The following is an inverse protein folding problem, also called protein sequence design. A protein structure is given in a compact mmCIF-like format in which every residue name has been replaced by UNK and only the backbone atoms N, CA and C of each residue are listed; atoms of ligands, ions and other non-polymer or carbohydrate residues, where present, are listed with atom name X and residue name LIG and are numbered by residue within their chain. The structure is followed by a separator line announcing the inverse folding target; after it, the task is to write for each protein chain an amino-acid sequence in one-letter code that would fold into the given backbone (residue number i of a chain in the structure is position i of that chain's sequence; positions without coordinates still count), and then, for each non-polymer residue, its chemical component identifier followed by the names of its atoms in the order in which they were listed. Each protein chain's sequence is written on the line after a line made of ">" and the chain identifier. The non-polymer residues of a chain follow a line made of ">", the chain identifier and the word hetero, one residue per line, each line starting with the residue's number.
data_IF_734232068046
#
_entry.id   IF_734232068046
#
_cell.length_a   1.000
_cell.length_b   1.000
_cell.length_c   1.000
_cell.angle_alpha   90.00
_cell.angle_beta   90.00
_cell.angle_gamma   90.00
#
_symmetry.space_group_name_H-M   'P 1'
#
loop_
_entity.id
_entity.type
_entity.pdbx_description
1 polymer ?
#
# COMPACT_ATOMS: atom_id res chain seq x y z
N UNK A 1 17.55 4.21 -11.72
CA UNK A 1 17.42 3.95 -10.07
C UNK A 1 17.93 2.29 -10.36
N UNK A 2 18.76 2.10 -9.40
CA UNK A 2 19.00 0.85 -9.02
C UNK A 2 19.08 0.13 -8.06
N UNK A 3 18.80 -1.07 -7.94
CA UNK A 3 18.42 -2.03 -6.57
C UNK A 3 19.84 -2.17 -5.55
N UNK A 4 19.19 -1.82 -4.32
CA UNK A 4 20.03 -1.69 -3.45
C UNK A 4 20.23 -2.96 -2.64
N UNK A 5 21.16 -3.87 -1.89
CA UNK A 5 21.23 -4.84 -1.17
C UNK A 5 20.27 -5.41 0.08
N UNK A 6 19.07 -4.15 0.00
CA UNK A 6 17.78 -4.88 0.67
C UNK A 6 16.77 -4.99 -0.06
N UNK A 7 16.95 -4.76 -1.56
CA UNK A 7 15.58 -5.14 -2.45
C UNK A 7 15.10 -3.81 -2.55
N UNK A 8 15.24 -2.27 -2.59
CA UNK A 8 14.75 -1.28 -3.04
C UNK A 8 15.37 -0.47 -3.91
N UNK A 9 14.47 -0.06 -4.89
CA UNK A 9 15.33 0.95 -6.26
C UNK A 9 16.01 2.34 -5.29
N UNK A 10 17.12 2.62 -5.48
CA UNK A 10 17.71 3.71 -5.18
C UNK A 10 18.15 4.45 -6.65
N UNK A 11 18.56 5.62 -6.55
CA UNK A 11 19.16 6.69 -7.20
C UNK A 11 20.74 6.21 -7.39
N UNK A 12 21.27 6.02 -8.67
CA UNK A 12 22.14 5.33 -8.33
C UNK A 12 23.50 6.31 -8.24
N UNK A 13 25.04 6.00 -7.70
CA UNK A 13 25.39 6.53 -6.43
C UNK A 13 25.92 7.87 -8.16
N UNK A 14 26.58 8.81 -6.86
CA UNK A 14 26.95 9.67 -7.62
C UNK A 14 25.80 10.53 -8.63
N UNK A 15 24.49 10.11 -8.32
CA UNK A 15 23.44 10.94 -8.75
C UNK A 15 22.88 12.12 -7.57
N UNK A 16 23.17 13.70 -7.75
CA UNK A 16 22.88 14.42 -6.50
C UNK A 16 21.63 14.79 -6.58
N UNK A 17 20.90 14.47 -5.30
CA UNK A 17 19.59 15.47 -5.58
C UNK A 17 19.61 16.69 -6.23
N UNK A 18 18.70 16.71 -7.23
CA UNK A 18 18.15 18.14 -7.64
C UNK A 18 17.93 19.09 -6.75
N UNK A 19 18.48 20.56 -7.04
CA UNK A 19 18.14 21.36 -5.99
C UNK A 19 17.05 21.69 -5.20
N UNK A 20 15.90 21.29 -5.93
CA UNK A 20 14.66 21.29 -5.47
C UNK A 20 14.02 20.38 -5.00
N UNK A 21 14.84 18.84 -4.91
CA UNK A 21 14.77 17.64 -4.36
C UNK A 21 13.57 17.54 -2.86
N UNK A 22 14.27 18.48 -1.72
CA UNK A 22 13.86 18.79 -0.83
C UNK A 22 12.04 19.16 -0.71
N UNK A 23 11.75 20.05 -1.56
CA UNK A 23 10.39 20.43 -1.73
C UNK A 23 9.66 19.25 -2.45
N UNK A 24 10.28 18.63 -3.17
CA UNK A 24 9.34 17.40 -3.76
C UNK A 24 9.43 15.75 -2.87
N UNK A 25 10.27 15.44 -2.11
CA UNK A 25 10.40 14.70 -1.56
C UNK A 25 9.37 14.45 -0.10
N UNK A 26 8.05 13.37 -0.77
CA UNK A 26 7.01 13.52 0.63
C UNK A 26 7.35 13.35 1.96
N UNK A 27 8.46 12.46 2.10
CA UNK A 27 8.98 12.39 3.58
C UNK A 27 10.31 14.02 3.97
N UNK A 28 9.99 15.03 2.94
CA UNK A 28 10.76 15.85 3.99
C UNK A 28 10.50 16.69 4.51
N UNK A 29 11.11 17.49 5.53
CA UNK A 29 10.70 18.74 6.26
C UNK A 29 10.08 20.20 5.47
N UNK A 30 10.68 20.15 4.54
CA UNK A 30 10.27 21.42 3.44
C UNK A 30 8.78 21.21 2.71
N UNK A 31 8.71 19.77 2.78
CA UNK A 31 7.51 19.38 2.05
C UNK A 31 6.18 19.52 2.51
N UNK A 32 5.16 20.54 1.97
CA UNK A 32 3.50 20.59 2.67
C UNK A 32 2.87 19.77 3.27
N UNK A 33 2.63 19.30 4.41
CA UNK A 33 2.01 17.79 4.67
C UNK A 33 0.51 17.80 4.05
N UNK A 34 -0.54 16.74 3.88
CA UNK A 34 -1.57 16.43 3.71
C UNK A 34 -2.61 17.50 3.77
N UNK A 35 -2.66 17.83 5.46
CA UNK A 35 -3.51 18.52 5.16
C UNK A 35 -3.66 20.06 4.28
N UNK A 36 -2.47 20.91 4.10
CA UNK A 36 -2.20 21.50 3.73
C UNK A 36 -2.33 21.60 1.64
N UNK A 37 -2.25 20.16 1.35
CA UNK A 37 -2.01 19.67 -0.21
C UNK A 37 -3.31 19.55 -0.48
N UNK A 38 -4.40 18.75 0.53
CA UNK A 38 -5.87 19.01 0.82
C UNK A 38 -6.62 20.29 0.60
N UNK A 39 -6.11 20.93 1.53
CA UNK A 39 -6.92 22.05 1.58
C UNK A 39 -6.74 22.66 -0.20
N UNK A 40 -5.34 23.24 -0.86
CA UNK A 40 -5.71 23.74 -2.00
C UNK A 40 -6.47 22.85 -2.78
N UNK A 41 -6.35 21.25 -3.43
CA UNK A 41 -6.65 20.67 -3.68
C UNK A 41 -8.04 20.56 -3.90
N UNK A 42 -8.90 20.32 -2.99
CA UNK A 42 -10.57 20.06 -2.06
C UNK A 42 -11.20 21.19 -1.37
N UNK A 43 -10.80 22.77 -1.65
CA UNK A 43 -11.25 23.40 -0.72
C UNK A 43 -12.81 23.64 -0.59
N UNK A 44 -13.23 23.28 -1.63
CA UNK A 44 -14.81 22.87 -1.69
C UNK A 44 -15.94 22.00 -1.41
N UNK A 45 -14.56 20.62 -0.75
CA UNK A 45 -15.24 19.81 -0.22
C UNK A 45 -16.36 19.91 0.92
N UNK A 46 -17.77 19.06 1.21
CA UNK A 46 -18.90 19.21 2.08
C UNK A 46 -18.27 18.86 3.36
N UNK A 47 -17.20 17.73 3.60
CA UNK A 47 -16.95 17.12 4.57
C UNK A 47 -15.23 17.06 5.25
N UNK A 48 -15.32 17.32 6.10
CA UNK A 48 -13.73 17.34 6.77
C UNK A 48 -13.42 16.49 8.08
N UNK A 49 -12.54 15.30 8.00
CA UNK A 49 -12.47 14.48 9.21
C UNK A 49 -11.36 14.16 8.99
N UNK A 50 -10.17 14.49 10.77
CA UNK A 50 -8.95 14.88 10.97
C UNK A 50 -8.18 13.45 10.54
N UNK A 51 -8.70 12.06 10.43
CA UNK A 51 -8.89 10.83 9.86
C UNK A 51 -8.21 10.17 8.87
N UNK A 52 -9.45 10.91 7.97
CA UNK A 52 -9.33 10.61 6.37
C UNK A 52 -9.43 11.98 5.66
N UNK A 53 -9.12 13.05 6.08
CA UNK A 53 -9.21 14.40 5.22
C UNK A 53 -10.67 14.80 4.66
N UNK A 54 -10.10 15.64 3.31
CA UNK A 54 -11.55 16.39 2.94
C UNK A 54 -12.15 15.00 1.92
N UNK A 55 -13.46 15.62 2.02
CA UNK A 55 -14.02 14.46 0.86
C UNK A 55 -15.34 14.41 0.22
N UNK A 56 -15.82 14.56 -0.36
CA UNK A 56 -17.35 14.85 -0.94
C UNK A 56 -18.53 13.52 -1.26
N UNK A 57 -17.96 12.27 -1.01
CA UNK A 57 -18.99 10.98 -0.41
C UNK A 57 -17.87 9.86 -0.18
N UNK A 58 -18.28 8.90 0.38
CA UNK A 58 -17.45 7.78 1.23
C UNK A 58 -18.36 6.41 0.89
N UNK A 59 -17.80 5.38 0.21
CA UNK A 59 -18.79 4.28 -0.07
C UNK A 59 -18.04 3.10 0.34
N UNK A 60 -19.29 1.76 0.24
CA UNK A 60 -18.83 0.28 0.61
C UNK A 60 -19.40 -0.23 -0.42
N UNK A 61 -18.49 -0.89 -1.11
CA UNK A 61 -19.43 -2.10 -2.22
C UNK A 61 -18.35 -2.40 -3.23
N UNK A 62 -18.73 -2.69 -4.70
CA UNK A 62 -17.93 -3.57 -5.59
C UNK A 62 -18.48 -3.26 -6.94
N UNK A 63 -17.53 -3.46 -7.70
CA UNK A 63 -17.98 -3.21 -9.27
C UNK A 63 -18.74 -4.87 -9.54
N UNK A 64 -19.98 -4.49 -9.98
CA UNK A 64 -20.71 -5.79 -10.66
C UNK A 64 -20.62 -5.65 -11.97
N UNK A 65 -20.46 -4.96 -12.75
CA UNK A 65 -19.83 -5.08 -14.06
C UNK A 65 -18.38 -5.80 -14.07
N UNK A 66 -18.37 -7.08 -15.02
CA UNK A 66 -17.29 -7.68 -15.30
C UNK A 66 -16.48 -7.01 -16.13
N UNK A 67 -14.57 -7.19 -15.94
CA UNK A 67 -14.59 -8.72 -14.76
C UNK A 67 -13.81 -8.03 -13.66
N UNK A 68 -14.09 -7.30 -13.48
CA UNK A 68 -13.48 -5.69 -12.78
C UNK A 68 -13.30 -6.55 -10.98
N UNK A 69 -14.21 -7.35 -10.37
CA UNK A 69 -14.58 -7.82 -8.86
C UNK A 69 -13.80 -8.92 -9.45
N UNK A 70 -13.67 -9.86 -9.69
CA UNK A 70 -12.90 -11.34 -10.40
C UNK A 70 -11.16 -11.04 -10.46
N UNK A 71 -11.36 -10.23 -11.43
CA UNK A 71 -9.80 -9.37 -11.68
C UNK A 71 -9.33 -9.09 -10.15
N UNK A 72 -9.50 -8.06 -9.64
CA UNK A 72 -9.25 -7.33 -8.60
C UNK A 72 -8.63 -8.07 -7.74
N UNK A 73 -8.19 -7.99 -6.52
CA UNK A 73 -7.83 -7.88 -4.99
C UNK A 73 -8.80 -7.98 -4.04
N UNK A 74 -9.84 -7.03 -4.60
CA UNK A 74 -10.74 -6.65 -3.50
C UNK A 74 -12.19 -6.26 -4.33
N UNK A 75 -12.85 -5.48 -4.32
CA UNK A 75 -14.13 -5.07 -4.42
C UNK A 75 -14.27 -4.91 -6.36
N UNK A 76 -12.86 -4.38 -6.85
CA UNK A 76 -12.82 -4.39 -8.49
C UNK A 76 -12.61 -3.03 -9.09
N UNK A 77 -12.94 -1.98 -7.59
CA UNK A 77 -13.49 0.09 -8.12
C UNK A 77 -12.44 0.31 -8.47
N UNK A 78 -10.64 0.01 -8.26
CA UNK A 78 -10.01 1.03 -8.92
C UNK A 78 -9.49 1.02 -9.84
N UNK A 79 -9.78 -0.61 -10.44
CA UNK A 79 -9.61 -0.57 -12.01
C UNK A 79 -10.71 -0.40 -12.93
N UNK A 80 -12.00 -0.25 -12.28
CA UNK A 80 -13.33 0.06 -13.10
C UNK A 80 -13.10 1.62 -13.05
N UNK A 81 -12.86 2.36 -12.19
CA UNK A 81 -12.80 3.84 -12.34
C UNK A 81 -11.83 4.48 -13.40
N UNK A 82 -10.67 3.78 -13.48
CA UNK A 82 -9.44 3.91 -14.20
C UNK A 82 -10.09 3.27 -15.64
N UNK A 83 -10.53 2.16 -15.82
CA UNK A 83 -11.36 1.69 -17.27
C UNK A 83 -12.58 2.72 -17.64
N UNK A 84 -13.19 3.45 -16.92
CA UNK A 84 -14.42 4.27 -16.96
C UNK A 84 -14.06 5.78 -17.32
N UNK A 85 -12.68 6.06 -16.53
CA UNK A 85 -12.11 7.50 -17.00
C UNK A 85 -11.45 7.23 -18.58
N UNK A 86 -10.86 5.85 -18.98
CA UNK A 86 -9.99 5.85 -20.58
C UNK A 86 -11.53 5.64 -21.15
N UNK A 87 -12.79 4.85 -21.05
CA UNK A 87 -13.50 4.45 -22.26
C UNK A 87 -14.27 5.86 -22.20
N UNK A 88 -14.30 6.80 -21.34
CA UNK A 88 -15.01 7.86 -21.58
C UNK A 88 -14.30 8.87 -21.94
N UNK A 89 -13.03 9.19 -22.35
CA UNK A 89 -12.63 9.78 -22.91
C UNK A 89 -11.74 11.07 -21.85
N UNK A 90 -12.33 10.84 -20.79
CA UNK A 90 -11.75 11.66 -20.12
C UNK A 90 -10.33 11.98 -19.91
N UNK A 91 -9.54 10.64 -19.96
CA UNK A 91 -7.88 10.67 -20.09
C UNK A 91 -7.63 9.86 -21.09
N UNK A 92 -6.04 10.00 -21.47
CA UNK A 92 -5.49 9.49 -22.81
C UNK A 92 -4.78 7.82 -22.52
N UNK A 93 -4.79 8.10 -21.41
CA UNK A 93 -3.90 6.87 -20.04
C UNK A 93 -3.78 6.86 -18.92
N UNK A 94 -3.76 5.66 -18.75
CA UNK A 94 -3.60 5.58 -17.06
C UNK A 94 -1.91 4.89 -16.69
N UNK A 95 -1.48 5.76 -15.71
CA UNK A 95 -0.12 5.37 -15.13
C UNK A 95 -0.70 4.28 -13.64
N UNK A 96 -0.20 3.16 -14.23
CA UNK A 96 -0.66 2.09 -12.55
C UNK A 96 0.73 1.24 -13.45
N UNK A 97 0.57 0.50 -11.99
CA UNK A 97 1.61 -1.01 -11.39
C UNK A 97 1.20 -2.17 -12.55
N UNK A 98 2.17 -2.68 -13.20
CA UNK A 98 1.93 -3.69 -14.16
C UNK A 98 2.89 -4.93 -13.87
N UNK A 99 2.43 -6.58 -14.54
CA UNK A 99 3.88 -7.41 -14.90
C UNK A 99 4.97 -6.77 -15.63
N UNK A 100 5.59 -7.07 -15.69
CA UNK A 100 6.94 -6.97 -16.71
C UNK A 100 7.27 -8.35 -17.06
N UNK A 101 8.46 -7.97 -18.41
CA UNK A 101 8.61 -9.28 -18.80
C UNK A 101 9.71 -9.59 -17.99
N UNK A 102 9.51 -11.38 -17.44
CA UNK A 102 10.89 -11.76 -16.70
C UNK A 102 12.14 -11.47 -16.79
N UNK A 103 12.86 -10.70 -18.33
CA UNK A 103 13.96 -10.57 -18.46
C UNK A 103 14.22 -9.29 -17.92
N UNK A 104 12.89 -8.35 -17.87
CA UNK A 104 13.66 -7.06 -17.12
C UNK A 104 14.41 -6.95 -15.39
N UNK A 105 14.48 -7.84 -15.04
CA UNK A 105 15.17 -8.19 -13.90
C UNK A 105 14.13 -7.54 -12.84
N UNK A 106 13.11 -6.99 -13.12
CA UNK A 106 11.82 -6.42 -11.90
C UNK A 106 10.52 -7.90 -12.47
N UNK A 107 9.80 -7.75 -11.27
CA UNK A 107 8.86 -8.31 -11.73
C UNK A 107 7.18 -7.39 -12.01
N UNK A 108 7.40 -6.03 -11.25
CA UNK A 108 6.37 -5.20 -12.08
C UNK A 108 7.32 -3.77 -12.03
N UNK A 109 6.58 -3.21 -12.89
CA UNK A 109 6.97 -1.15 -12.72
C UNK A 109 5.76 -0.91 -13.28
N UNK A 110 5.99 0.58 -13.10
CA UNK A 110 5.03 1.31 -13.55
C UNK A 110 4.71 1.10 -14.99
N UNK A 111 3.54 1.48 -15.55
CA UNK A 111 3.64 0.96 -17.12
C UNK A 111 2.08 2.47 -17.39
N UNK A 112 2.54 2.79 -18.74
CA UNK A 112 1.56 3.29 -19.19
C UNK A 112 0.02 2.52 -20.30
N UNK A 113 -1.31 2.52 -19.47
CA UNK A 113 -2.19 1.99 -20.73
C UNK A 113 -3.35 2.87 -20.88
N UNK A 114 -3.18 2.50 -22.55
CA UNK A 114 -4.03 3.08 -23.27
C UNK A 114 -5.62 2.26 -23.85
N UNK A 115 -5.58 1.51 -23.08
CA UNK A 115 -6.41 0.00 -23.55
C UNK A 115 -7.10 -0.31 -21.89
N UNK A 116 -8.65 -0.77 -22.42
CA UNK A 116 -8.82 -1.64 -21.30
C UNK A 116 -8.41 -3.14 -21.13
N UNK A 117 -7.67 -3.94 -21.99
CA UNK A 117 -7.14 -4.81 -21.71
C UNK A 117 -5.82 -4.16 -21.37
N UNK A 118 -4.88 -3.86 -21.63
CA UNK A 118 -3.32 -3.93 -20.64
C UNK A 118 -3.72 -3.05 -19.62
N UNK A 119 -4.90 -2.08 -19.38
CA UNK A 119 -5.20 -1.81 -18.01
C UNK A 119 -5.42 -3.29 -17.20
N UNK A 120 -6.55 -4.46 -17.48
CA UNK A 120 -7.01 -5.46 -16.90
C UNK A 120 -5.52 -6.47 -16.66
N UNK A 121 -4.56 -6.41 -17.53
CA UNK A 121 -3.38 -7.25 -17.21
C UNK A 121 -3.11 -6.27 -16.17
N UNK A 122 -2.61 -5.24 -15.55
CA UNK A 122 -2.45 -5.02 -14.20
C UNK A 122 -2.77 -5.11 -13.43
N UNK A 123 -4.06 -5.29 -13.47
CA UNK A 123 -5.20 -5.84 -12.20
C UNK A 123 -4.92 -6.67 -11.41
N UNK A 124 -5.12 -5.77 -10.04
CA UNK A 124 -4.50 -6.71 -8.70
C UNK A 124 -3.47 -5.88 -7.66
N UNK A 125 -3.69 -6.35 -6.13
CA UNK A 125 -2.30 -5.69 -5.88
C UNK A 125 -0.78 -6.21 -5.72
N UNK A 126 -0.18 -5.21 -6.11
CA UNK A 126 1.54 -5.76 -5.86
C UNK A 126 2.36 -4.99 -5.07
N UNK A 127 2.98 -5.96 -4.02
CA UNK A 127 3.53 -5.75 -3.41
C UNK A 127 5.14 -6.06 -3.06
N UNK A 128 5.70 -4.85 -4.30
CA UNK A 128 6.97 -5.27 -4.58
C UNK A 128 7.15 -2.94 -5.16
N UNK A 129 8.69 -3.13 -4.89
CA UNK A 129 9.49 -1.68 -5.24
C UNK A 129 9.07 -1.30 -6.04
N UNK A 130 8.51 0.28 -7.01
CA UNK A 130 8.42 0.80 -7.94
C UNK A 130 8.65 2.06 -7.72
N UNK A 131 9.05 2.54 -9.55
CA UNK A 131 9.12 3.90 -9.28
C UNK A 131 8.50 4.68 -10.58
N UNK A 132 8.57 5.92 -10.10
CA UNK A 132 7.57 6.73 -11.53
C UNK A 132 8.52 7.36 -12.99
N UNK A 133 10.00 7.22 -12.59
CA UNK A 133 10.96 7.93 -13.30
C UNK A 133 10.63 7.84 -15.00
N UNK A 134 10.40 6.35 -15.20
CA UNK A 134 9.64 6.37 -16.38
C UNK A 134 8.83 6.93 -17.66
N UNK A 135 7.51 6.39 -16.15
CA UNK A 135 6.06 7.02 -17.01
C UNK A 135 6.23 8.22 -16.80
N UNK A 136 6.75 8.85 -15.66
CA UNK A 136 6.72 10.56 -15.83
C UNK A 136 7.65 11.32 -17.04
N UNK A 137 8.77 10.53 -17.01
CA UNK A 137 8.83 10.51 -19.00
C UNK A 137 8.12 10.35 -19.71
N UNK A 138 7.62 9.45 -20.26
CA UNK A 138 6.71 9.58 -21.03
C UNK A 138 5.93 10.39 -21.14
N UNK A 139 5.09 10.83 -19.94
CA UNK A 139 4.18 11.67 -19.63
C UNK A 139 4.70 13.10 -20.42
N UNK A 140 5.93 13.65 -20.19
CA UNK A 140 6.32 14.60 -20.38
C UNK A 140 6.91 14.53 -22.26
N UNK A 141 6.90 13.37 -22.65
CA UNK A 141 7.39 13.03 -23.89
C UNK A 141 5.79 13.58 -24.37
N UNK A 142 4.86 12.81 -24.39
CA UNK A 142 3.65 12.93 -25.44
C UNK A 142 2.52 13.81 -24.46
N UNK A 143 1.83 14.49 -25.26
CA UNK A 143 0.81 15.66 -25.15
C UNK A 143 -0.37 14.36 -24.94
N UNK A 144 -1.09 14.51 -23.91
CA UNK A 144 -2.47 13.64 -23.46
C UNK A 144 -2.63 14.36 -21.98
N UNK A 145 -3.92 13.73 -21.48
CA UNK A 145 -4.33 13.88 -20.47
C UNK A 145 -4.28 12.25 -19.51
N UNK A 146 -3.78 12.36 -18.46
CA UNK A 146 -3.65 11.36 -17.78
C UNK A 146 -3.76 11.06 -16.39
N UNK A 147 -4.67 9.70 -16.25
CA UNK A 147 -4.51 9.16 -14.74
C UNK A 147 -3.14 9.00 -13.77
N UNK A 148 -3.03 9.04 -12.69
CA UNK A 148 -2.03 7.89 -12.02
C UNK A 148 -2.71 7.27 -10.92
N UNK A 149 -2.73 6.08 -11.30
CA UNK A 149 -3.03 5.02 -9.80
C UNK A 149 -1.49 4.92 -9.00
N UNK A 150 -1.87 5.43 -7.54
CA UNK A 150 -0.46 5.38 -6.29
C UNK A 150 -1.14 5.16 -4.85
N UNK A 151 0.17 4.56 -4.23
CA UNK A 151 0.43 4.46 -2.47
C UNK A 151 0.02 6.03 -2.38
N UNK A 152 -0.05 6.57 -1.04
CA UNK A 152 -0.33 7.81 -0.48
C UNK A 152 0.90 8.72 -0.91
N UNK A 153 2.13 8.23 -0.73
CA UNK A 153 3.73 8.85 -0.76
C UNK A 153 3.70 9.17 -2.43
N UNK A 154 3.17 8.44 -3.00
CA UNK A 154 3.69 8.63 -4.55
C UNK A 154 2.42 9.65 -4.95
N UNK A 155 1.10 9.83 -4.62
CA UNK A 155 0.29 10.83 -5.02
C UNK A 155 0.65 11.99 -4.36
N UNK A 156 0.69 12.34 -3.08
CA UNK A 156 1.20 12.89 -3.11
C UNK A 156 3.00 13.81 -3.45
N UNK A 157 3.61 12.55 -3.78
CA UNK A 157 4.90 13.15 -4.81
C UNK A 157 4.26 13.58 -5.93
N UNK A 158 3.35 13.58 -6.81
CA UNK A 158 2.94 13.80 -8.15
C UNK A 158 2.23 15.25 -8.01
N UNK A 159 1.57 15.52 -6.57
CA UNK A 159 1.36 16.89 -6.61
C UNK A 159 2.51 17.86 -6.25
N UNK A 160 3.23 17.19 -5.44
CA UNK A 160 4.24 18.20 -5.11
C UNK A 160 5.18 18.57 -6.46
N UNK A 161 5.65 17.40 -7.43
CA UNK A 161 5.88 17.62 -8.55
C UNK A 161 5.30 18.69 -9.34
N UNK A 162 3.78 18.88 -9.57
CA UNK A 162 2.66 19.22 -10.93
C UNK A 162 3.21 20.97 -10.23
N UNK A 163 4.02 21.47 -8.79
CA UNK A 163 3.99 22.98 -8.65
C UNK A 163 4.83 23.45 -9.36
N UNK A 164 5.86 22.35 -9.82
CA UNK A 164 7.23 22.68 -10.05
C UNK A 164 7.49 22.11 -11.46
N UNK A 165 6.46 21.77 -12.28
CA UNK A 165 6.90 21.22 -13.82
C UNK A 165 5.27 21.17 -14.02
N UNK A 166 5.73 22.06 -14.88
CA UNK A 166 3.87 22.47 -15.93
C UNK A 166 3.32 21.79 -16.28
N UNK A 167 4.51 20.32 -17.32
CA UNK A 167 3.75 19.57 -18.23
C UNK A 167 3.51 18.64 -17.56
N UNK A 168 4.18 18.24 -16.15
CA UNK A 168 3.37 17.56 -15.23
C UNK A 168 2.13 17.96 -14.65
N UNK A 169 1.96 19.08 -14.24
CA UNK A 169 1.08 19.86 -13.85
C UNK A 169 -0.39 19.62 -14.69
N UNK A 170 -0.55 20.27 -15.75
CA UNK A 170 -1.20 20.41 -17.38
C UNK A 170 -1.52 18.70 -17.46
N UNK A 171 -1.08 18.28 -17.56
CA UNK A 171 -1.12 16.36 -18.21
C UNK A 171 -1.74 15.73 -17.23
N UNK A 172 -0.91 15.46 -15.75
CA UNK A 172 -1.97 14.52 -14.42
C UNK A 172 -2.65 15.53 -14.04
N UNK A 173 -4.11 14.79 -14.86
CA UNK A 173 -5.18 15.40 -14.63
C UNK A 173 -6.21 14.69 -13.56
N UNK A 174 -5.75 13.56 -13.62
CA UNK A 174 -6.46 12.80 -12.47
C UNK A 174 -6.22 11.69 -11.22
N UNK A 175 -6.06 11.72 -10.39
CA UNK A 175 -5.13 10.76 -9.15
C UNK A 175 -5.76 9.81 -8.43
N UNK A 176 -5.55 8.15 -8.59
CA UNK A 176 -6.08 6.80 -7.92
C UNK A 176 -5.51 6.73 -6.60
N UNK A 177 -5.89 6.82 -5.79
CA UNK A 177 -5.08 6.56 -4.58
C UNK A 177 -5.51 5.34 -4.13
N UNK A 178 -4.57 4.51 -3.51
CA UNK A 178 -4.75 3.53 -3.02
C UNK A 178 -4.48 3.35 -1.52
N UNK A 179 -5.07 2.65 -0.32
CA UNK A 179 -4.87 2.44 0.97
C UNK A 179 -4.02 1.50 1.08
N UNK A 180 -2.94 2.61 1.77
CA UNK A 180 -1.64 1.77 2.10
C UNK A 180 -1.35 1.19 3.41
N UNK A 181 -0.96 -0.01 3.83
CA UNK A 181 -0.08 -0.12 5.54
C UNK A 181 1.07 0.27 5.36
N UNK A 182 1.99 -0.36 4.29
CA UNK A 182 3.36 -0.20 3.99
C UNK A 182 3.62 -0.91 2.76
N UNK A 183 4.91 -0.33 2.41
CA UNK A 183 5.22 -0.61 0.92
C UNK A 183 6.39 -2.17 1.67
N UNK A 184 6.59 -2.90 0.78
CA UNK A 184 7.41 -4.46 0.95
C UNK A 184 8.76 -3.95 0.10
N UNK A 185 9.89 -4.77 0.67
CA UNK A 185 10.98 -4.95 -0.42
C UNK A 185 10.78 -6.07 -1.28
N UNK A 186 11.87 -6.04 -2.35
CA UNK A 186 11.54 -7.16 -3.23
C UNK A 186 12.07 -8.43 -2.28
N UNK A 187 12.79 -8.41 -1.89
CA UNK A 187 13.32 -9.54 -1.14
C UNK A 187 11.92 -10.34 -0.64
N UNK A 188 10.96 -10.09 -0.41
CA UNK A 188 9.83 -10.35 -0.08
C UNK A 188 9.66 -11.84 -0.87
N UNK A 189 9.64 -11.81 -1.98
CA UNK A 189 9.40 -12.67 -3.44
C UNK A 189 10.37 -13.72 -2.99
N UNK A 190 11.69 -13.26 -2.94
CA UNK A 190 13.35 -14.51 -2.49
C UNK A 190 12.59 -15.72 -1.20
N UNK A 191 11.75 -14.51 -0.20
CA UNK A 191 11.68 -14.99 1.03
C UNK A 191 10.54 -15.85 0.82
N UNK A 192 9.43 -15.55 0.16
CA UNK A 192 8.22 -16.48 -0.61
C UNK A 192 8.79 -17.89 -1.31
N UNK A 193 9.83 -17.60 -2.67
CA UNK A 193 10.24 -18.38 -2.85
C UNK A 193 10.73 -19.50 -2.24
N UNK A 194 11.84 -19.22 -1.34
CA UNK A 194 12.25 -20.03 -0.24
C UNK A 194 11.51 -20.92 0.80
N UNK A 195 10.31 -20.52 0.88
CA UNK A 195 9.18 -21.11 1.52
C UNK A 195 8.64 -21.99 0.69
N UNK A 196 8.43 -21.51 -0.45
CA UNK A 196 7.30 -22.86 -1.44
C UNK A 196 8.46 -23.92 -1.42
N UNK A 197 9.69 -23.89 -1.24
CA UNK A 197 10.87 -24.63 -2.31
C UNK A 197 11.31 -24.04 -3.53
N UNK A 198 11.15 -23.28 -4.12
CA UNK A 198 11.95 -22.74 -5.06
C UNK A 198 12.59 -21.76 -4.63
N UNK A 199 13.83 -21.71 -6.02
CA UNK A 199 14.40 -19.95 -5.94
C UNK A 199 13.85 -19.01 -6.62
N UNK A 200 14.53 -17.74 -6.56
CA UNK A 200 13.83 -16.40 -6.46
C UNK A 200 14.14 -16.60 -8.54
N UNK A 201 15.54 -17.20 -8.99
CA UNK A 201 15.71 -17.07 -10.55
C UNK A 201 14.70 -18.09 -11.41
N UNK A 202 13.77 -18.67 -10.28
CA UNK A 202 12.81 -19.69 -11.04
C UNK A 202 11.39 -18.95 -11.29
N UNK A 203 11.47 -17.76 -10.47
CA UNK A 203 9.93 -17.28 -10.49
C UNK A 203 9.74 -16.54 -11.60
N UNK A 204 9.05 -16.83 -12.81
CA UNK A 204 8.86 -15.97 -13.81
C UNK A 204 7.74 -14.88 -13.78
N UNK A 205 6.67 -15.11 -12.55
CA UNK A 205 5.56 -14.75 -12.46
C UNK A 205 4.87 -14.95 -11.07
N UNK A 206 4.43 -13.71 -10.45
CA UNK A 206 3.70 -13.98 -9.10
C UNK A 206 2.53 -13.04 -9.13
N UNK A 207 1.58 -13.98 -8.20
CA UNK A 207 0.35 -12.93 -7.39
C UNK A 207 0.36 -13.05 -5.78
N UNK A 208 0.29 -12.09 -5.49
CA UNK A 208 0.27 -11.53 -4.23
C UNK A 208 -1.20 -12.40 -3.17
N UNK A 209 -2.37 -12.12 -4.23
CA UNK A 209 -3.47 -12.30 -3.49
C UNK A 209 -4.44 -13.14 -4.62
N UNK A 210 -4.44 -14.07 -4.87
CA UNK A 210 -5.21 -15.39 -5.18
C UNK A 210 -6.88 -15.29 -4.52
N UNK A 211 -7.77 -14.78 -4.92
CA UNK A 211 -8.98 -14.91 -4.46
C UNK A 211 -9.03 -16.48 -4.03
N UNK A 212 -9.68 -16.80 -3.27
CA UNK A 212 -10.87 -17.74 -2.68
C UNK A 212 -12.02 -17.31 -2.14
N UNK A 213 -12.87 -18.13 -2.60
CA UNK A 213 -14.36 -17.34 -1.80
C UNK A 213 -14.85 -18.23 -1.16
N UNK A 214 -14.58 -18.89 -1.17
CA UNK A 214 -14.98 -19.69 0.44
C UNK A 214 -13.98 -19.38 1.79
N UNK A 215 -13.12 -18.52 1.67
CA UNK A 215 -12.02 -18.23 2.60
C UNK A 215 -12.72 -16.32 2.79
N UNK A 216 -12.41 -15.72 4.24
CA UNK A 216 -12.37 -14.44 4.32
C UNK A 216 -11.15 -13.62 3.18
N UNK A 217 -11.96 -12.33 2.95
CA UNK A 217 -11.30 -11.73 2.05
C UNK A 217 -9.46 -11.19 2.49
N UNK A 218 -9.48 -10.85 3.83
CA UNK A 218 -7.77 -11.04 4.42
C UNK A 218 -7.07 -12.09 4.31
N UNK A 219 -7.69 -13.51 3.99
CA UNK A 219 -6.61 -14.86 3.62
C UNK A 219 -5.92 -14.91 2.33
N UNK A 220 -5.24 -13.81 2.74
CA UNK A 220 -4.61 -13.59 0.96
C UNK A 220 -3.28 -14.92 0.99
N UNK A 221 -3.36 -15.34 -0.42
CA UNK A 221 -2.48 -16.30 -0.59
C UNK A 221 -1.58 -15.68 -2.32
N UNK A 222 -0.73 -16.24 -1.73
CA UNK A 222 0.48 -16.25 -3.23
C UNK A 222 0.40 -16.97 -3.93
N UNK A 223 0.41 -16.81 -5.21
CA UNK A 223 1.08 -17.77 -6.53
C UNK A 223 2.79 -17.24 -7.02
N UNK A 224 3.02 -18.29 -7.39
CA UNK A 224 4.65 -18.27 -8.23
C UNK A 224 4.29 -18.70 -9.59
N UNK A 225 4.63 -18.67 -10.63
CA UNK A 225 4.83 -19.34 -12.01
C UNK A 225 6.44 -19.49 -11.74
N UNK A 226 6.76 -20.72 -12.17
CA UNK A 226 7.65 -21.06 -11.92
C UNK A 226 8.54 -21.32 -13.59
N UNK A 227 9.97 -21.16 -13.98
CA UNK A 227 10.36 -21.12 -15.36
C UNK A 227 10.73 -22.39 -15.49
N UNK A 228 10.53 -23.50 -17.01
CA UNK A 228 10.50 -24.79 -16.87
C UNK A 228 8.79 -25.31 -16.29
N UNK A 229 8.35 -24.56 -16.42
CA UNK A 229 6.69 -24.92 -15.73
C UNK A 229 6.17 -25.32 -14.55
N UNK A 230 5.44 -25.07 -14.27
CA UNK A 230 4.91 -25.51 -12.86
C UNK A 230 4.24 -24.50 -11.95
N UNK A 231 4.24 -24.83 -11.07
CA UNK A 231 3.39 -23.14 -9.86
C UNK A 231 4.09 -23.75 -8.35
N UNK A 232 3.82 -22.88 -7.76
CA UNK A 232 4.27 -22.64 -6.22
C UNK A 232 2.78 -21.98 -5.50
N UNK A 233 2.18 -22.43 -4.43
CA UNK A 233 1.63 -21.29 -3.94
C UNK A 233 1.12 -21.87 -2.37
N UNK A 234 0.74 -20.84 -1.41
CA UNK A 234 0.68 -20.88 -0.35
C UNK A 234 -0.21 -20.01 0.08
N UNK A 235 -1.01 -20.06 1.50
CA UNK A 235 -1.57 -19.23 2.35
C UNK A 235 -0.56 -17.96 3.15
N UNK A 236 -0.64 -16.89 3.17
CA UNK A 236 0.36 -15.50 4.10
C UNK A 236 0.13 -16.46 5.67
N UNK A 237 -0.58 -16.85 6.10
CA UNK A 237 -0.74 -17.56 7.27
C UNK A 237 0.38 -18.56 7.68
N UNK A 238 0.94 -19.20 6.72
CA UNK A 238 1.54 -20.57 6.89
C UNK A 238 3.13 -19.97 6.12
N UNK A 239 3.36 -18.77 5.79
CA UNK A 239 4.29 -17.99 6.03
C UNK A 239 4.78 -17.43 6.77
N UNK A 240 6.72 -17.28 7.55
CA UNK A 240 7.44 -17.32 8.20
C UNK A 240 6.90 -15.54 8.66
N UNK A 241 6.71 -15.07 7.42
CA UNK A 241 6.92 -13.64 7.57
C UNK A 241 5.87 -13.05 6.77
N UNK A 242 5.03 -13.64 6.38
CA UNK A 242 2.99 -13.28 5.98
C UNK A 242 2.58 -12.39 6.97
N UNK A 243 2.77 -12.23 7.99
CA UNK A 243 2.16 -11.61 9.01
C UNK A 243 2.04 -10.02 8.47
N UNK A 244 1.09 -9.07 7.75
CA UNK A 244 1.18 -7.86 7.74
C UNK A 244 1.49 -6.94 8.88
N UNK A 245 0.93 -7.56 10.31
CA UNK A 245 0.70 -6.53 11.08
C UNK A 245 2.32 -6.00 12.07
N UNK A 246 2.95 -7.57 11.69
CA UNK A 246 4.32 -7.59 11.93
C UNK A 246 5.45 -6.54 11.62
N UNK A 247 5.30 -6.55 9.78
CA UNK A 247 6.18 -5.87 9.37
C UNK A 247 7.31 -5.55 8.92
N UNK A 248 7.59 -7.63 8.70
CA UNK A 248 9.13 -7.68 8.09
C UNK A 248 8.95 -7.40 6.53
N UNK A 249 10.13 -7.59 6.24
CA UNK A 249 10.49 -6.75 4.96
C UNK A 249 10.13 -5.55 4.56
N UNK A 250 9.62 -4.51 5.22
CA UNK A 250 9.27 -3.43 5.54
C UNK A 250 10.13 -2.10 4.75
N UNK A 251 9.73 -1.29 4.09
CA UNK A 251 10.36 -0.32 3.43
C UNK A 251 10.61 0.75 5.00
N UNK A 252 11.87 1.19 5.37
CA UNK A 252 12.44 1.71 6.13
C UNK A 252 11.33 3.56 6.28
N UNK A 253 11.12 3.93 5.49
CA UNK A 253 10.43 5.43 5.36
C UNK A 253 9.39 5.02 5.71
N UNK A 254 8.12 4.14 5.42
CA UNK A 254 6.86 3.64 5.74
C UNK A 254 6.53 3.88 7.53
N UNK A 255 8.01 3.40 8.66
CA UNK A 255 7.74 4.23 9.77
C UNK A 255 7.29 5.43 9.82
N UNK A 256 7.84 6.33 8.95
CA UNK A 256 7.36 7.65 9.28
C UNK A 256 6.34 8.60 8.35
N UNK A 257 5.24 7.39 7.89
CA UNK A 257 4.27 8.02 7.01
C UNK A 257 2.90 7.94 8.31
N UNK A 258 2.11 9.10 7.60
CA UNK A 258 0.83 9.08 8.95
C UNK A 258 -0.20 9.54 7.66
N UNK A 259 -0.27 9.12 6.26
CA UNK A 259 -1.63 9.31 5.43
C UNK A 259 -1.95 7.52 4.97
N UNK A 260 -2.79 6.73 5.44
CA UNK A 260 -3.74 5.84 5.16
C UNK A 260 -4.25 5.47 3.96
N UNK A 261 -4.82 6.48 3.89
CA UNK A 261 -5.75 7.05 2.47
C UNK A 261 -5.85 7.76 1.70
N UNK A 262 -4.46 7.79 1.12
CA UNK A 262 -4.33 8.81 0.23
C UNK A 262 -5.08 9.91 -0.09
N UNK A 263 -5.03 10.85 1.00
CA UNK A 263 -5.83 12.09 1.54
C UNK A 263 -5.79 13.13 -0.05
N UNK A 264 -4.49 12.99 -0.68
CA UNK A 264 -4.22 14.02 -1.56
C UNK A 264 -4.73 13.48 -2.94
N UNK A 265 -5.55 12.01 -2.86
CA UNK A 265 -6.09 11.77 -4.73
C UNK A 265 -7.42 11.83 -4.48
N UNK A 266 -7.61 12.11 -5.93
CA UNK A 266 -9.16 12.74 -6.09
C UNK A 266 -9.89 11.80 -5.83
N UNK A 267 -9.71 10.32 -5.96
CA UNK A 267 -10.50 9.43 -5.13
C UNK A 267 -9.56 8.47 -4.50
N UNK A 268 -9.90 7.70 -3.12
CA UNK A 268 -9.30 6.69 -3.11
C UNK A 268 -9.79 5.39 -2.25
N UNK A 269 -8.91 4.35 -2.97
CA UNK A 269 -9.67 2.89 -2.60
C UNK A 269 -8.61 1.85 -1.67
N UNK A 270 -10.00 1.26 0.02
CA UNK A 270 -9.16 0.67 0.37
C UNK A 270 -10.17 -0.69 0.38
N UNK A 271 -9.97 -1.73 1.36
CA UNK A 271 -10.26 -3.07 1.33
C UNK A 271 -11.53 -2.60 2.49
N UNK A 272 -12.67 -3.33 2.60
CA UNK A 272 -13.56 -3.22 3.70
C UNK A 272 -13.32 -4.22 4.73
N UNK A 273 -12.52 -4.02 5.92
CA UNK A 273 -12.07 -4.74 6.93
C UNK A 273 -12.59 -5.14 8.38
N UNK A 274 -14.02 -5.05 7.71
CA UNK A 274 -15.20 -5.16 9.12
C UNK A 274 -16.06 -6.18 8.49
N UNK A 275 -17.04 -7.11 9.47
CA UNK A 275 -17.99 -8.19 9.33
C UNK A 275 -19.36 -6.94 8.71
N UNK A 276 -20.05 -7.31 7.80
CA UNK A 276 -20.10 -8.72 7.03
C UNK A 276 -19.03 -8.89 5.54
N UNK A 277 -17.71 -7.89 5.48
CA UNK A 277 -17.42 -7.31 4.41
C UNK A 277 -15.94 -8.49 4.73
N UNK A 278 -15.22 -8.55 5.29
CA UNK A 278 -14.36 -9.15 5.64
C UNK A 278 -14.17 -10.79 5.19
N UNK A 279 -15.50 -11.31 5.35
CA UNK A 279 -16.03 -12.98 5.77
C UNK A 279 -16.36 -12.86 4.30
N UNK A 280 -16.45 -11.85 3.21
CA UNK A 280 -16.86 -12.26 1.39
C UNK A 280 -15.29 -12.53 1.17
N UNK A 281 -14.93 -13.36 0.80
CA UNK A 281 -13.63 -14.11 -0.32
C UNK A 281 -13.77 -13.06 -1.37
N UNK A 282 -14.55 -12.82 -2.08
CA UNK A 282 -14.98 -11.96 -3.50
C UNK A 282 -13.98 -10.75 -3.31
N UNK A 283 -14.02 -9.87 -2.10
CA UNK A 283 -13.64 -9.12 -1.61
C UNK A 283 -14.76 -7.81 -1.99
N UNK A 284 -14.62 -6.88 -0.79
CA UNK A 284 -15.25 -5.09 -0.91
C UNK A 284 -14.63 -4.10 -0.70
N UNK A 285 -14.91 -3.23 -1.63
CA UNK A 285 -14.25 -1.75 -1.35
C UNK A 285 -14.74 -0.68 -0.38
N UNK A 286 -13.74 -0.44 0.26
CA UNK A 286 -14.57 1.18 1.10
C UNK A 286 -13.89 2.37 0.07
N UNK A 287 -14.68 3.17 -0.38
CA UNK A 287 -13.67 4.54 -1.25
C UNK A 287 -14.46 6.01 -0.87
N UNK A 288 -13.17 6.72 -0.90
CA UNK A 288 -13.25 8.10 -0.66
C UNK A 288 -13.41 8.65 -1.82
N UNK A 289 -14.28 9.48 -2.14
CA UNK A 289 -14.36 10.76 -3.37
C UNK A 289 -14.36 12.13 -2.82
N UNK A 290 -12.85 12.31 -3.67
CA UNK A 290 -13.40 13.88 -3.36
C UNK A 290 -13.25 14.98 -3.79
N UNK A 291 -13.37 14.38 -5.49
CA UNK A 291 -13.91 15.51 -6.47
C UNK A 291 -15.27 15.30 -6.93
N UNK A 292 -16.22 16.62 -6.88
CA UNK A 292 -17.47 16.03 -7.73
C UNK A 292 -17.51 15.73 -8.91
N UNK A 293 -16.77 15.66 -9.81
CA UNK A 293 -16.07 15.44 -11.07
C UNK A 293 -16.58 13.34 -11.51
N UNK A 294 -15.55 13.11 -10.02
CA UNK A 294 -15.27 11.61 -9.88
C UNK A 294 -16.62 11.13 -8.88
N UNK A 295 -17.51 12.05 -8.85
CA UNK A 295 -18.58 11.48 -7.45
C UNK A 295 -19.44 11.40 -8.82
N UNK A 296 -20.06 12.56 -9.74
CA UNK A 296 -20.52 12.40 -10.85
C UNK A 296 -20.73 10.80 -11.22
N UNK A 297 -18.99 10.47 -11.37
CA UNK A 297 -18.92 9.36 -12.35
C UNK A 297 -19.57 8.30 -11.18
N UNK A 298 -19.16 8.22 -10.28
CA UNK A 298 -19.67 6.80 -9.52
C UNK A 298 -21.29 6.61 -9.09
N UNK A 299 -22.25 7.54 -9.14
CA UNK A 299 -23.03 8.13 -9.13
C UNK A 299 -24.02 7.42 -10.42
N UNK A 300 -23.35 7.75 -11.37
CA UNK A 300 -23.49 7.20 -12.70
C UNK A 300 -23.38 5.72 -12.46
N UNK A 301 -22.41 5.16 -12.38
CA UNK A 301 -21.91 3.47 -12.37
C UNK A 301 -22.58 3.04 -11.33
N UNK A 302 -23.39 3.42 -10.21
CA UNK A 302 -24.32 2.99 -9.56
C UNK A 302 -26.10 2.98 -9.86
N UNK A 303 -26.34 4.02 -10.46
CA UNK A 303 -27.20 3.84 -11.50
C UNK A 303 -27.46 3.04 -12.67
N UNK A 304 -26.71 3.12 -13.45
CA UNK A 304 -26.52 1.90 -14.52
C UNK A 304 -26.88 0.90 -13.80
N UNK A 305 -26.64 0.57 -12.56
CA UNK A 305 -26.73 -1.01 -11.96
C UNK A 305 -24.79 -1.60 -12.32
N UNK A 306 -24.13 -0.60 -12.69
CA UNK A 306 -22.24 -1.35 -12.87
C UNK A 306 -21.70 -1.30 -11.78
N UNK A 307 -22.13 -0.55 -10.51
CA UNK A 307 -21.51 -0.51 -9.16
C UNK A 307 -23.03 -0.73 -8.29
N UNK A 308 -22.24 -1.91 -7.34
CA UNK A 308 -22.95 -1.72 -6.04
C UNK A 308 -22.32 -1.20 -5.15
N UNK A 309 -22.90 0.35 -4.16
CA UNK A 309 -22.10 0.89 -3.63
C UNK A 309 -23.42 1.18 -2.19
N UNK A 310 -22.79 1.45 -1.31
CA UNK A 310 -23.70 2.28 -0.41
C UNK A 310 -22.64 3.17 0.52
N UNK A 311 -23.49 4.45 0.52
CA UNK A 311 -22.87 5.35 1.20
C UNK A 311 -22.97 4.92 2.47
N UNK A 312 -21.66 5.62 3.51
CA UNK A 312 -20.64 5.61 4.18
C UNK A 312 -20.25 6.54 4.96
N UNK A 313 -20.29 6.36 6.20
CA UNK A 313 -19.81 8.17 7.08
C UNK A 313 -18.09 7.77 7.17
N UNK A 314 -17.69 8.59 7.40
CA UNK A 314 -16.03 8.49 8.10
C UNK A 314 -15.87 7.57 9.17
N UNK A 315 -16.67 7.32 9.89
CA UNK A 315 -16.29 6.69 11.10
C UNK A 315 -16.54 5.22 11.05
N UNK A 316 -17.29 4.80 9.35
CA UNK A 316 -17.28 3.57 9.06
C UNK A 316 -15.71 3.04 8.28
N UNK A 317 -15.36 4.03 7.71
CA UNK A 317 -13.96 4.26 6.92
C UNK A 317 -12.68 3.94 7.91
N UNK A 318 -12.87 4.89 9.01
CA UNK A 318 -11.89 4.90 9.82
C UNK A 318 -11.98 3.09 10.72
N UNK A 319 -13.31 2.69 11.06
CA UNK A 319 -13.18 0.99 11.43
C UNK A 319 -12.79 0.35 10.67
N UNK A 320 -12.87 0.31 9.10
CA UNK A 320 -12.35 -0.70 8.47
C UNK A 320 -10.94 -1.10 8.17
N UNK A 321 -10.16 0.66 8.67
CA UNK A 321 -8.88 0.75 8.23
C UNK A 321 -7.88 1.04 9.69
N UNK A 322 -9.01 1.00 10.93
CA UNK A 322 -8.52 0.95 12.32
C UNK A 322 -7.12 0.83 12.39
N UNK A 323 -6.69 -0.12 12.08
CA UNK A 323 -5.67 -0.88 12.76
C UNK A 323 -4.27 -0.35 12.15
N UNK A 324 -4.16 0.57 10.66
CA UNK A 324 -3.43 0.69 9.76
C UNK A 324 -3.57 2.60 10.49
N UNK A 325 -4.67 3.22 10.68
CA UNK A 325 -4.62 4.53 11.18
C UNK A 325 -3.94 4.36 12.86
N UNK A 326 -4.14 3.73 13.46
CA UNK A 326 -3.63 3.13 15.17
C UNK A 326 -2.07 3.48 14.77
N UNK A 327 -1.58 2.10 13.93
CA UNK A 327 -0.21 2.44 13.85
C UNK A 327 0.45 4.10 13.09
N UNK A 328 -0.76 4.49 11.75
CA UNK A 328 0.04 5.69 11.55
C UNK A 328 -0.07 7.04 12.44
N UNK A 329 -1.21 6.86 13.12
CA UNK A 329 -0.82 7.98 14.46
C UNK A 329 -0.53 7.68 15.83
N UNK A 330 -1.07 6.66 16.30
CA UNK A 330 -0.42 6.60 18.20
C UNK A 330 0.92 5.78 17.97
N UNK A 331 0.94 4.84 16.86
CA UNK A 331 2.22 4.80 16.65
C UNK A 331 3.40 5.33 15.93
N UNK A 332 3.24 6.33 14.96
CA UNK A 332 3.89 7.16 14.61
C UNK A 332 4.10 8.49 15.64
N UNK A 333 3.19 8.92 16.45
CA UNK A 333 3.79 10.01 17.40
C UNK A 333 4.79 9.27 18.49
N UNK A 334 4.19 7.91 18.83
CA UNK A 334 5.92 7.23 19.79
C UNK A 334 6.94 7.00 18.90
N UNK A 335 7.27 6.82 17.77
CA UNK A 335 8.24 6.62 16.83
C UNK A 335 8.92 8.21 16.82
N UNK A 336 8.07 9.18 16.98
CA UNK A 336 8.61 10.75 16.65
C UNK A 336 8.85 10.94 18.21
N UNK A 337 8.63 10.44 19.23
CA UNK A 337 9.52 10.59 20.46
C UNK A 337 10.46 9.99 20.97
N UNK A 338 10.90 8.98 20.02
CA UNK A 338 12.11 8.80 20.30
C UNK A 338 13.62 9.72 19.77
N UNK A 339 14.00 10.03 20.90
CA UNK A 339 15.31 11.06 20.48
C UNK A 339 16.33 9.98 19.21
N UNK A 340 16.02 10.85 18.25
CA UNK A 340 16.92 10.37 17.19
C UNK A 340 17.44 11.33 16.26
N UNK A 341 19.08 11.66 16.07
CA UNK A 341 19.05 12.76 14.97
C UNK A 341 19.00 12.12 13.66
N UNK A 342 18.68 13.04 12.99
CA UNK A 342 18.21 13.14 11.07
C UNK A 342 17.08 14.18 10.86
N UNK A 343 16.88 13.70 9.58
CA UNK A 343 15.92 14.24 8.93
C UNK A 343 14.06 14.42 9.91
N UNK A 344 13.50 15.05 10.24
CA UNK A 344 12.27 15.06 10.82
C UNK A 344 11.36 15.62 9.97
N UNK A 345 10.56 14.67 8.80
CA UNK A 345 9.69 15.53 8.12
C UNK A 345 8.50 15.83 9.04
N UNK A 346 7.95 16.68 8.30
CA UNK A 346 6.73 17.42 9.20
C UNK A 346 5.78 16.84 9.59
N UNK A 347 5.17 16.36 10.22
CA UNK A 347 3.63 15.34 10.69
C UNK A 347 3.00 16.00 11.30
N UNK A 348 1.77 15.64 11.18
CA UNK A 348 0.33 15.76 11.41
C UNK A 348 0.26 15.37 13.19
N UNK A 349 0.84 14.62 13.51
CA UNK A 349 0.57 13.87 14.73
C UNK A 349 1.58 14.68 15.81
N UNK A 350 1.49 14.83 16.47
CA UNK A 350 2.93 15.24 17.70
C UNK A 350 3.47 13.91 18.48
N UNK A 351 4.38 14.52 18.88
CA UNK A 351 5.93 13.40 19.23
C UNK A 351 4.73 12.73 20.89
N UNK A 352 4.58 11.65 21.34
CA UNK A 352 4.05 11.36 22.68
C UNK A 352 4.49 9.76 22.26
N UNK A 353 4.66 10.12 24.13
CA UNK A 353 4.86 8.13 25.16
C UNK A 353 3.91 7.82 25.53
N UNK A 354 3.04 8.88 25.33
CA UNK A 354 1.39 8.76 26.48
C UNK A 354 0.86 7.40 25.97
N UNK A 355 1.54 5.84 26.35
CA UNK A 355 0.88 5.02 25.39
C UNK A 355 1.08 3.96 26.72
N UNK A 356 0.29 2.70 26.88
CA UNK A 356 0.01 1.65 27.27
C UNK A 356 1.50 0.80 26.98
N UNK A 357 1.76 0.12 28.24
CA UNK A 357 3.51 -0.69 28.35
C UNK A 357 3.44 -1.18 27.01
N UNK A 358 2.45 -2.10 26.77
CA UNK A 358 2.21 -3.35 25.92
C UNK A 358 2.27 -2.72 24.94
N UNK A 359 1.17 -1.53 24.13
CA UNK A 359 1.41 -0.88 23.00
C UNK A 359 2.42 -0.30 22.78
N UNK A 360 3.49 0.24 23.15
CA UNK A 360 4.99 0.29 23.46
C UNK A 360 5.93 -0.83 22.89
N UNK A 361 5.53 -2.06 23.15
CA UNK A 361 6.19 -3.00 23.43
C UNK A 361 5.90 -3.48 21.73
N UNK A 362 4.70 -3.53 21.24
CA UNK A 362 3.93 -3.81 20.27
C UNK A 362 4.73 -2.99 19.12
N UNK A 363 4.75 -2.16 19.18
CA UNK A 363 5.80 -0.83 18.13
C UNK A 363 7.01 -0.99 18.30
N UNK A 364 7.90 -1.40 19.38
CA UNK A 364 9.32 -1.59 19.20
C UNK A 364 9.61 -2.52 18.74
N UNK A 365 8.87 -3.92 19.06
CA UNK A 365 8.67 -5.24 18.12
C UNK A 365 8.76 -4.65 16.86
N UNK A 366 7.37 -4.33 16.44
CA UNK A 366 7.30 -4.31 14.74
C UNK A 366 8.18 -3.84 14.29
N UNK A 367 8.67 -2.75 14.83
CA UNK A 367 10.10 -1.59 14.36
C UNK A 367 11.31 -2.80 14.13
N UNK A 368 11.80 -3.11 15.10
CA UNK A 368 12.78 -4.30 15.24
C UNK A 368 12.61 -5.10 14.27
N UNK A 369 11.62 -5.82 13.69
CA UNK A 369 11.34 -7.06 13.19
C UNK A 369 11.22 -6.42 11.65
N UNK A 370 11.02 -4.79 10.70
CA UNK A 370 11.03 -4.44 10.33
C UNK A 370 12.58 -4.10 9.73
N UNK A 371 13.44 -3.32 10.80
CA UNK A 371 14.78 -3.26 10.94
C UNK A 371 15.48 -4.08 10.27
N UNK A 372 15.59 -5.72 11.34
CA UNK A 372 16.25 -6.82 11.31
C UNK A 372 15.97 -8.03 10.40
N UNK A 373 14.81 -8.15 9.29
CA UNK A 373 14.26 -9.05 8.41
C UNK A 373 15.56 -8.67 7.41
N UNK A 374 15.96 -7.67 6.82
CA UNK A 374 17.08 -7.08 5.93
C UNK A 374 18.24 -7.58 6.22
N UNK A 375 18.55 -8.03 6.91
CA UNK A 375 19.90 -7.83 7.34
C UNK A 375 19.88 -9.80 7.41
N UNK A 376 18.82 -10.45 8.23
CA UNK A 376 18.61 -11.81 8.58
C UNK A 376 18.43 -12.09 7.18
N UNK A 377 17.88 -11.76 6.00
CA UNK A 377 17.93 -12.39 4.78
C UNK A 377 19.22 -12.24 4.25
N UNK A 378 19.97 -11.16 4.17
CA UNK A 378 21.52 -11.29 4.15
C UNK A 378 22.43 -11.86 4.41
N UNK A 379 22.19 -12.36 5.73
CA UNK A 379 22.79 -13.20 6.41
C UNK A 379 22.40 -14.81 6.20
N UNK A 380 21.52 -14.99 6.22
CA UNK A 380 20.84 -16.47 5.02
C UNK A 380 21.64 -16.90 3.51
N UNK A 381 21.74 -15.58 3.08
CA UNK A 381 21.99 -15.47 1.56
C UNK A 381 23.29 -15.89 1.43
N UNK A 382 24.32 -15.31 2.27
CA UNK A 382 25.82 -15.59 2.67
C UNK A 382 26.02 -17.00 2.96
N UNK A 383 25.43 -16.90 3.93
CA UNK A 383 25.64 -18.87 4.75
C UNK A 383 25.12 -19.96 3.72
N UNK A 384 23.89 -19.57 2.57
CA UNK A 384 23.56 -20.24 1.64
C UNK A 384 22.68 -21.04 2.47
N UNK A 385 22.04 -20.54 3.76
CA UNK A 385 21.09 -21.06 4.63
C UNK A 385 19.95 -20.51 4.26
N UNK A 386 18.90 -20.89 3.59
CA UNK A 386 17.30 -20.14 4.31
C UNK A 386 16.68 -20.45 5.52
N UNK A 387 17.48 -21.84 6.30
CA UNK A 387 16.51 -21.54 7.98
C UNK A 387 17.18 -20.71 8.89
N UNK A 388 17.63 -20.18 8.36
CA UNK A 388 18.38 -18.57 9.42
C UNK A 388 17.55 -17.78 9.32
N UNK A 389 16.75 -17.43 8.22
CA UNK A 389 15.93 -16.47 7.97
C UNK A 389 14.63 -16.83 8.48
N UNK A 390 14.47 -18.17 7.97
CA UNK A 390 12.83 -18.57 8.11
C UNK A 390 13.13 -18.73 9.32
N UNK A 391 13.48 -19.29 10.03
CA UNK A 391 13.57 -19.49 11.66
C UNK A 391 13.80 -18.67 12.50
N UNK A 392 14.23 -17.13 12.33
CA UNK A 392 14.31 -16.08 13.02
C UNK A 392 12.88 -15.75 12.24
N UNK A 393 12.52 -15.10 11.37
CA UNK A 393 11.06 -15.00 10.96
C UNK A 393 10.13 -15.60 12.07
N UNK A 394 9.81 -17.27 11.93
CA UNK A 394 8.73 -17.47 12.90
C UNK A 394 9.35 -17.21 14.35
N UNK A 395 10.51 -17.18 14.69
CA UNK A 395 10.55 -16.82 15.69
C UNK A 395 10.18 -15.19 16.58
N UNK A 396 10.26 -14.39 15.78
CA UNK A 396 9.81 -13.29 15.63
C UNK A 396 8.90 -13.21 15.50
N UNK A 397 8.31 -13.71 14.49
CA UNK A 397 6.18 -13.44 14.79
C UNK A 397 5.51 -14.48 15.91
N UNK A 398 5.88 -15.05 16.47
CA UNK A 398 5.78 -15.56 17.75
C UNK A 398 5.86 -14.74 18.61
N UNK A 399 7.00 -14.06 18.74
CA UNK A 399 7.19 -12.87 19.97
C UNK A 399 5.96 -12.01 19.42
N UNK A 400 6.03 -11.36 18.11
CA UNK A 400 5.20 -10.30 17.76
C UNK A 400 3.40 -10.86 18.20
N UNK A 401 3.00 -11.94 17.75
CA UNK A 401 2.17 -12.38 18.16
C UNK A 401 1.11 -13.24 19.54
N UNK A 402 2.28 -12.96 20.50
CA UNK A 402 2.17 -13.25 22.05
C UNK A 402 1.96 -11.88 22.76
N UNK A 403 2.98 -10.59 21.89
CA UNK A 403 2.62 -9.26 22.56
C UNK A 403 1.32 -8.86 22.31
N UNK A 404 1.20 -8.77 20.40
CA UNK A 404 -0.24 -8.11 20.00
C UNK A 404 -1.10 -8.47 19.84
N UNK A 405 -1.34 -10.45 20.57
CA UNK A 405 -2.76 -10.91 20.30
C UNK A 405 -2.67 -12.09 21.03
N UNK A 406 -2.12 -11.46 22.66
CA UNK A 406 -2.07 -12.71 23.50
C UNK A 406 -1.74 -14.19 23.45
N UNK A 407 -1.42 -14.60 21.79
CA UNK A 407 -1.25 -15.97 21.49
C UNK A 407 -0.26 -16.57 22.59
N UNK A 408 -0.66 -17.60 22.71
CA UNK A 408 0.42 -18.87 22.93
C UNK A 408 0.68 -18.77 24.87
N UNK A 409 1.36 -19.67 25.53
CA UNK A 409 1.48 -19.70 26.46
C UNK A 409 2.18 -18.40 27.03
N UNK A 410 3.38 -17.62 26.22
CA UNK A 410 3.42 -16.39 27.09
C UNK A 410 2.72 -15.22 26.98
N UNK A 411 1.89 -15.33 25.81
CA UNK A 411 0.72 -14.12 25.58
C UNK A 411 0.24 -13.92 26.56
N UNK A 412 -0.77 -15.26 27.39
CA UNK A 412 -1.49 -15.52 28.33
C UNK A 412 -0.73 -14.84 29.52
N UNK A 413 0.62 -15.44 29.60
CA UNK A 413 1.46 -14.66 30.96
C UNK A 413 1.36 -12.99 30.53
N UNK A 414 1.76 -12.76 29.81
CA UNK A 414 1.69 -11.30 29.80
C UNK A 414 0.21 -10.63 30.03
N UNK A 415 -0.92 -11.48 29.67
CA UNK A 415 -2.00 -10.44 30.14
C UNK A 415 -2.48 -10.50 31.62
N UNK A 416 -1.44 -11.33 32.03
CA UNK A 416 -1.76 -11.42 33.71
C UNK A 416 -0.88 -9.81 34.75
N UNK A 417 0.07 -9.96 33.42
CA UNK A 417 1.15 -8.76 33.73
C UNK A 417 1.06 -7.45 33.36
N UNK A 418 0.03 -7.17 32.41
CA UNK A 418 0.08 -5.99 31.61
C UNK A 418 -1.50 -6.31 30.23
N UNK A 419 -2.70 -5.29 30.88
CA UNK A 419 -3.68 -5.38 30.40
C UNK A 419 -3.42 -5.55 28.78
N UNK A 420 -4.08 -6.36 27.86
CA UNK A 420 -4.44 -7.17 26.33
C UNK A 420 -4.18 -5.55 25.76
N UNK A 421 -3.81 -5.20 24.77
CA UNK A 421 -3.95 -3.99 23.96
C UNK A 421 -5.61 -4.46 23.30
N UNK A 422 -6.39 -3.06 23.21
CA UNK A 422 -7.45 -3.15 22.88
C UNK A 422 -7.69 -3.74 21.55
N UNK A 423 -8.64 -5.03 21.72
CA UNK A 423 -9.18 -5.08 20.47
C UNK A 423 -10.40 -4.21 19.65
N UNK A 424 -10.15 -3.86 18.72
CA UNK A 424 -11.37 -3.60 17.54
C UNK A 424 -12.00 -4.51 17.39
N UNK A 425 -13.34 -4.56 18.03
CA UNK A 425 -14.35 -5.31 17.58
C UNK A 425 -15.16 -4.73 15.95
#
# INVERSE_FOLDING_TARGET
>A
MQWNKSGFLVPAPGSPPGASFAQHCPFSPEAPNEDAIAGELFPAAPFADARIGRFEAAYVGHASEQPFRPNGSSGGLTSWVAAELLRTGVVDAVAHVAPTDPESGRHFAYRLSCSLEELNAGAKSRYYPVELSQVLGEIRATPGRYAVVGIPCFIKAIHLLKRVDPVIGDRVTHTLGLFCGHMKSAAMVESFAWQLGTELARVQALDYRIKNESRPANWYRTHLDLAGGGSAEQDWWHLADGDWGAGFLQNPACDWCDDVVAETADIAFGDAWVEPYSSDGRGTNVVIVRTPKLKALIERGRADGRLILEPVSADFIVKTQAAGLRHRRDGLAYRLSWHRSGIRAVKRVTPSAALPLRRKLVYRLRYAIARWSHPMLRLARACRNRAIYTLWARSALRLYQSVAWSRGRFGRLLDALLPPPERLS
#
